data_IF_608553995984
#
_entry.id   IF_608553995984
#
_cell.length_a   1.000
_cell.length_b   1.000
_cell.length_c   1.000
_cell.angle_alpha   90.00
_cell.angle_beta   90.00
_cell.angle_gamma   90.00
#
_symmetry.space_group_name_H-M   'P 1'
#
loop_
_entity.id
_entity.type
_entity.pdbx_description
1 polymer ?
#
# COMPACT_ATOMS: atom_id res chain seq x y z
N UNK A 1 19.00 -22.16 5.39
CA UNK A 1 19.64 -20.44 5.33
C UNK A 1 18.25 -19.78 5.59
N UNK A 2 18.17 -19.40 7.19
CA UNK A 2 16.61 -19.19 7.45
C UNK A 2 16.88 -17.61 8.37
N UNK A 3 16.71 -16.70 7.65
CA UNK A 3 15.96 -15.41 8.40
C UNK A 3 17.46 -14.31 8.63
N UNK A 4 18.22 -14.13 7.78
CA UNK A 4 19.02 -13.42 8.09
C UNK A 4 19.36 -12.60 6.81
N UNK A 5 18.87 -13.06 5.54
CA UNK A 5 18.77 -12.47 4.63
C UNK A 5 18.22 -11.36 4.02
N UNK A 6 16.97 -10.89 4.91
CA UNK A 6 16.13 -10.14 4.77
C UNK A 6 16.46 -8.40 5.30
N UNK A 7 17.14 -8.31 5.81
CA UNK A 7 17.88 -6.87 6.81
C UNK A 7 18.84 -6.04 5.25
N UNK A 8 17.44 -5.30 4.36
CA UNK A 8 17.78 -4.58 3.03
C UNK A 8 16.99 -5.25 1.93
N UNK A 9 16.40 -6.17 1.87
CA UNK A 9 15.59 -6.75 0.29
C UNK A 9 14.67 -6.23 0.54
N UNK A 10 14.02 -5.63 -0.89
CA UNK A 10 12.79 -4.92 -0.86
C UNK A 10 11.47 -5.56 -0.89
N UNK A 11 10.49 -5.36 -0.44
CA UNK A 11 9.32 -6.54 -0.23
C UNK A 11 8.43 -5.61 -0.86
N UNK A 12 7.67 -6.59 -1.58
CA UNK A 12 5.69 -6.09 -2.01
C UNK A 12 4.44 -5.97 -1.11
N UNK A 13 4.11 -5.59 -1.01
CA UNK A 13 2.77 -5.55 -0.09
C UNK A 13 1.61 -4.68 -0.74
N UNK A 14 0.38 -5.63 -1.17
CA UNK A 14 -0.97 -5.06 -1.55
C UNK A 14 -1.94 -4.62 -0.25
N UNK A 15 -1.90 -3.63 -0.16
CA UNK A 15 -2.87 -2.39 0.25
C UNK A 15 -4.36 -2.22 -0.12
N UNK A 16 -5.17 -3.51 0.37
CA UNK A 16 -6.58 -3.48 0.18
C UNK A 16 -7.44 -1.96 1.38
N UNK A 17 -7.83 -1.34 0.97
CA UNK A 17 -8.32 -0.06 1.80
C UNK A 17 -9.89 0.08 1.57
N UNK A 18 -10.92 -0.26 2.32
CA UNK A 18 -12.44 -0.39 1.65
C UNK A 18 -13.08 0.55 2.88
N UNK A 19 -13.84 1.14 2.64
CA UNK A 19 -14.74 2.14 3.39
C UNK A 19 -15.68 1.81 2.95
N UNK A 20 -17.15 2.03 3.84
CA UNK A 20 -18.50 2.57 3.65
C UNK A 20 -18.91 3.07 2.96
N UNK A 21 -20.36 3.46 2.52
CA UNK A 21 -20.74 4.97 1.64
C UNK A 21 -20.47 5.69 2.84
N UNK A 22 -20.98 5.61 4.12
CA UNK A 22 -21.20 6.70 4.97
C UNK A 22 -20.04 7.57 5.51
N UNK A 23 -18.33 6.80 4.68
CA UNK A 23 -17.16 6.93 5.37
C UNK A 23 -17.14 7.93 3.70
N UNK A 24 -17.03 7.78 2.87
CA UNK A 24 -17.17 8.35 1.45
C UNK A 24 -16.92 9.76 1.68
N UNK A 25 -15.66 9.93 1.56
CA UNK A 25 -15.33 11.35 1.48
C UNK A 25 -15.87 12.55 0.45
N UNK A 26 -16.05 12.01 -0.37
CA UNK A 26 -17.81 12.59 -1.56
C UNK A 26 -18.83 13.27 -0.82
N UNK A 27 -19.10 12.75 0.86
CA UNK A 27 -20.07 13.31 1.13
C UNK A 27 -20.00 14.64 1.89
N UNK A 28 -20.67 15.68 1.62
CA UNK A 28 -20.51 16.92 2.35
C UNK A 28 -19.85 17.56 3.69
N UNK A 29 -20.27 16.18 4.74
CA UNK A 29 -19.53 16.24 6.13
C UNK A 29 -18.28 15.54 6.38
N UNK A 30 -17.81 15.25 5.19
CA UNK A 30 -16.07 15.27 5.23
C UNK A 30 -15.28 15.65 4.19
N UNK A 31 -16.01 16.98 4.32
CA UNK A 31 -15.29 17.66 2.96
C UNK A 31 -14.02 18.06 3.50
N UNK A 32 -13.42 18.57 4.85
CA UNK A 32 -12.16 18.86 5.27
C UNK A 32 -11.12 17.92 4.90
N UNK A 33 -11.55 16.35 4.77
CA UNK A 33 -10.69 15.03 5.29
C UNK A 33 -10.53 14.99 3.55
N UNK A 34 -11.63 15.05 2.92
CA UNK A 34 -11.53 15.17 1.31
C UNK A 34 -10.64 15.80 0.40
N UNK A 35 -9.97 17.28 1.39
CA UNK A 35 -9.08 18.17 0.76
C UNK A 35 -7.69 17.64 0.83
N UNK A 36 -7.30 16.63 2.39
CA UNK A 36 -6.57 16.27 2.68
C UNK A 36 -6.45 15.09 1.56
N UNK A 37 -7.15 14.10 1.13
CA UNK A 37 -6.83 13.40 0.64
C UNK A 37 -6.39 14.01 -1.14
N UNK A 38 -7.18 14.70 -1.18
CA UNK A 38 -6.94 15.35 -2.83
C UNK A 38 -5.24 16.12 -2.57
N UNK A 39 -5.35 16.67 -1.40
CA UNK A 39 -3.51 16.52 -2.01
C UNK A 39 -2.52 15.47 -1.95
N UNK A 40 -3.07 14.63 -1.07
CA UNK A 40 -2.45 13.39 -0.81
C UNK A 40 -2.34 12.61 -2.39
N UNK A 41 -3.21 12.49 -2.93
CA UNK A 41 -3.90 12.09 -4.81
C UNK A 41 -3.08 12.67 -5.34
N UNK A 42 -2.91 14.05 -4.94
CA UNK A 42 -1.84 15.53 -6.03
C UNK A 42 -0.72 15.01 -6.10
N UNK A 43 -0.22 15.05 -4.57
CA UNK A 43 0.82 14.91 -4.65
C UNK A 43 1.71 13.36 -4.13
N UNK A 44 0.99 12.97 -4.49
CA UNK A 44 1.23 11.53 -4.26
C UNK A 44 3.37 10.81 -4.04
N UNK A 45 3.77 10.94 -5.96
CA UNK A 45 5.15 11.03 -5.68
C UNK A 45 6.03 11.65 -4.59
N UNK A 46 5.67 12.70 -3.70
CA UNK A 46 6.51 13.29 -2.85
C UNK A 46 6.63 12.63 -1.59
N UNK A 47 5.39 11.90 -1.54
CA UNK A 47 4.34 11.55 -0.36
C UNK A 47 5.25 9.50 -0.05
N UNK A 48 5.34 9.01 -1.54
CA UNK A 48 5.94 8.05 -1.58
C UNK A 48 7.47 7.85 -1.24
N UNK A 49 8.38 9.21 -1.94
CA UNK A 49 9.46 9.57 -1.76
C UNK A 49 10.08 10.02 -0.02
N UNK A 50 8.95 10.77 0.71
CA UNK A 50 9.33 11.13 2.00
C UNK A 50 9.08 9.78 2.92
N UNK A 51 7.99 9.59 2.68
CA UNK A 51 7.98 7.47 3.60
C UNK A 51 8.77 6.31 3.05
N UNK A 52 9.59 6.65 1.65
CA UNK A 52 10.53 5.59 1.18
C UNK A 52 10.02 4.46 1.02
N UNK A 53 9.17 4.61 0.37
CA UNK A 53 7.80 3.63 -1.04
C UNK A 53 7.95 3.75 -2.38
N UNK A 54 7.93 2.81 -2.66
CA UNK A 54 7.94 3.18 -4.45
C UNK A 54 6.00 2.54 -4.78
N UNK A 55 5.65 3.20 -5.11
CA UNK A 55 3.83 2.77 -5.90
C UNK A 55 4.07 1.62 -7.27
N UNK A 56 3.66 0.99 -7.02
CA UNK A 56 3.75 0.61 -8.64
C UNK A 56 2.44 0.56 -9.47
N UNK A 57 1.24 0.58 -8.66
CA UNK A 57 -0.30 0.73 -9.54
C UNK A 57 -0.81 1.20 -8.30
N UNK A 58 -1.71 2.33 -8.27
CA UNK A 58 -2.63 2.78 -7.26
C UNK A 58 -4.25 2.10 -8.68
N UNK A 59 -4.87 1.70 -8.15
CA UNK A 59 -6.78 1.15 -8.01
C UNK A 59 -7.67 1.69 -7.61
N UNK A 60 -8.77 1.78 -8.05
CA UNK A 60 -10.25 2.65 -7.31
C UNK A 60 -11.21 1.61 -7.61
N UNK A 61 -12.00 1.05 -7.06
CA UNK A 61 -13.22 0.40 -7.10
C UNK A 61 -14.23 1.46 -6.83
N UNK A 62 -14.68 2.47 -6.84
CA UNK A 62 -15.79 3.14 -6.89
C UNK A 62 -16.69 2.71 -6.26
N UNK A 63 -17.46 1.91 -7.09
CA UNK A 63 -18.64 1.10 -6.66
C UNK A 63 -18.71 0.37 -5.34
N UNK A 64 -17.30 -0.31 -5.53
CA UNK A 64 -17.17 -1.12 -3.89
C UNK A 64 -16.39 -0.20 -2.79
N UNK A 65 -16.22 1.43 -3.11
CA UNK A 65 -15.47 1.70 -2.06
C UNK A 65 -14.23 1.14 -2.01
N UNK A 66 -13.49 0.73 -2.75
CA UNK A 66 -12.31 -0.13 -2.46
C UNK A 66 -11.10 0.41 -3.31
N UNK A 67 -10.28 0.52 -2.57
CA UNK A 67 -8.50 1.31 -2.84
C UNK A 67 -7.49 0.18 -2.96
N UNK A 68 -6.94 0.04 -4.06
CA UNK A 68 -6.18 -1.40 -4.18
C UNK A 68 -4.28 -0.68 -4.64
N UNK A 69 -3.30 -0.57 -3.58
CA UNK A 69 -2.07 0.06 -3.81
C UNK A 69 -1.12 -1.54 -3.63
N UNK A 70 -0.47 -1.10 -4.79
CA UNK A 70 0.85 -2.16 -5.02
C UNK A 70 2.23 -1.45 -4.67
N UNK A 71 2.36 -1.42 -3.54
CA UNK A 71 3.52 -0.90 -2.80
C UNK A 71 4.85 -1.84 -2.61
N UNK A 72 6.02 -0.77 -2.83
CA UNK A 72 7.48 -1.57 -2.70
C UNK A 72 7.90 -0.62 -1.08
N UNK A 73 8.45 -1.69 -0.46
CA UNK A 73 9.27 -1.26 0.49
C UNK A 73 10.54 -2.20 1.68
N UNK A 74 11.30 -1.25 2.11
CA UNK A 74 12.06 -1.96 2.86
C UNK A 74 11.24 -3.05 4.26
N UNK A 75 10.14 -2.35 4.31
CA UNK A 75 9.60 -2.70 5.84
C UNK A 75 8.64 -2.12 5.82
N UNK A 76 7.50 -2.74 6.81
CA UNK A 76 5.77 -2.39 6.40
C UNK A 76 5.81 -1.39 7.37
N UNK A 77 6.95 -0.64 8.61
CA UNK A 77 6.72 0.57 8.83
C UNK A 77 6.46 1.57 8.12
N UNK A 78 7.18 1.75 6.37
CA UNK A 78 7.64 2.51 5.82
C UNK A 78 6.06 3.09 4.74
N UNK A 79 5.28 1.22 5.09
CA UNK A 79 4.06 1.73 4.02
C UNK A 79 2.85 1.74 5.76
N UNK A 80 3.55 2.01 6.32
CA UNK A 80 2.44 2.36 7.66
C UNK A 80 2.58 3.91 7.67
N UNK A 81 3.60 4.83 7.52
CA UNK A 81 4.12 5.98 7.47
C UNK A 81 3.67 6.68 6.06
N UNK A 82 3.36 5.98 4.92
CA UNK A 82 3.05 6.42 3.97
C UNK A 82 1.01 6.69 3.77
N UNK A 83 0.67 5.57 4.12
CA UNK A 83 -0.81 5.44 4.30
C UNK A 83 -1.34 6.64 5.47
N UNK A 84 -0.55 6.66 6.30
CA UNK A 84 -0.78 7.95 7.23
C UNK A 84 -0.69 8.97 7.00
N UNK A 85 -0.10 9.13 6.12
CA UNK A 85 0.60 11.28 5.76
C UNK A 85 -1.15 11.43 5.20
N UNK A 86 -2.09 10.70 5.00
CA UNK A 86 -3.49 11.78 5.01
C UNK A 86 -4.57 10.80 5.58
N UNK A 87 -6.07 11.15 5.57
CA UNK A 87 -7.13 10.71 6.18
C UNK A 87 -7.63 9.48 6.32
N UNK A 88 -6.80 8.75 4.93
CA UNK A 88 -7.10 7.60 4.73
C UNK A 88 -7.22 6.22 5.53
N UNK A 89 -6.39 5.79 6.35
CA UNK A 89 -6.78 4.89 7.43
C UNK A 89 -7.61 5.47 8.51
N UNK A 90 -8.48 6.76 8.51
CA UNK A 90 -9.47 7.32 9.19
C UNK A 90 -10.52 6.83 8.40
N UNK A 91 -10.71 6.56 7.21
CA UNK A 91 -12.18 6.33 6.76
C UNK A 91 -12.04 4.80 6.20
N UNK A 92 -11.20 4.29 6.07
CA UNK A 92 -10.93 2.73 5.66
C UNK A 92 -10.27 1.67 6.42
N UNK A 93 -11.28 0.50 6.28
CA UNK A 93 -10.21 -0.54 7.00
C UNK A 93 -9.45 -0.93 6.04
N UNK A 94 -7.95 -1.13 6.36
CA UNK A 94 -7.05 -1.85 5.81
C UNK A 94 -6.67 -3.21 6.08
N UNK A 95 -6.50 -3.81 5.10
CA UNK A 95 -5.60 -5.13 4.41
C UNK A 95 -4.75 -5.20 3.90
N UNK A 96 -3.56 -5.63 4.28
CA UNK A 96 -2.49 -5.28 3.71
C UNK A 96 -1.52 -6.29 3.78
N UNK A 97 -1.23 -7.15 2.77
CA UNK A 97 -0.35 -8.47 2.76
C UNK A 97 1.18 -8.39 2.20
N UNK A 98 1.32 -8.41 2.76
CA UNK A 98 3.29 -8.92 2.36
C UNK A 98 3.11 -10.04 1.17
N UNK A 99 3.46 -9.81 0.09
CA UNK A 99 3.81 -10.95 -0.73
C UNK A 99 5.54 -10.21 -1.69
N UNK A 100 5.68 -11.76 -2.56
CA UNK A 100 6.75 -11.69 -3.17
C UNK A 100 6.46 -11.52 -4.43
N UNK A 101 7.00 -11.60 -5.45
CA UNK A 101 7.10 -11.44 -7.14
C UNK A 101 7.24 -12.61 -7.45
N UNK A 102 6.46 -13.05 -8.43
CA UNK A 102 6.47 -14.37 -9.55
C UNK A 102 7.52 -14.91 -9.45
N UNK A 103 8.82 -13.84 -9.93
CA UNK A 103 10.23 -14.28 -10.08
C UNK A 103 10.82 -15.31 -8.57
N UNK A 104 10.92 -14.53 -8.02
CA UNK A 104 11.31 -14.49 -7.00
C UNK A 104 10.99 -16.23 -6.15
N UNK A 105 9.62 -16.23 -6.27
CA UNK A 105 9.26 -17.68 -6.21
C UNK A 105 9.43 -18.70 -7.14
N UNK A 106 9.64 -18.19 -8.57
CA UNK A 106 10.29 -18.97 -9.42
C UNK A 106 11.89 -19.39 -8.96
N UNK A 107 12.81 -18.70 -8.65
CA UNK A 107 14.10 -18.87 -8.71
C UNK A 107 14.19 -19.79 -7.27
N UNK A 108 13.24 -19.25 -5.83
CA UNK A 108 12.92 -20.63 -5.06
C UNK A 108 12.74 -21.89 -5.20
N UNK A 109 11.88 -21.77 -6.15
CA UNK A 109 11.31 -23.09 -6.65
C UNK A 109 12.60 -23.87 -7.53
N UNK A 110 13.64 -23.37 -8.46
CA UNK A 110 14.07 -23.74 -9.07
C UNK A 110 15.17 -24.76 -8.16
N UNK A 111 15.82 -23.86 -6.94
CA UNK A 111 16.33 -24.11 -6.16
C UNK A 111 16.29 -24.79 -5.16
N UNK A 112 15.06 -25.10 -4.68
CA UNK A 112 14.75 -26.30 -3.94
C UNK A 112 14.59 -27.94 -4.83
N UNK A 113 13.93 -28.07 -6.06
CA UNK A 113 13.77 -29.07 -6.36
C UNK A 113 15.25 -29.53 -7.38
N UNK A 114 16.34 -28.98 -7.31
CA UNK A 114 17.66 -29.37 -7.70
C UNK A 114 18.48 -29.65 -6.43
N UNK A 115 17.86 -29.58 -5.36
CA UNK A 115 18.56 -30.56 -4.45
C UNK A 115 17.42 -32.10 -3.91
#
# INVERSE_FOLDING_TARGET
MLLVDHIGKKMFFIAQLTHTPELCFGRPEHREDYNKLLDFMENMEKYEKEAGVKGHGFYLNSNEHTFYFILEADNFAKVSKFLGVGPILTHHTAKITPVVSYEETLDFARNVIKQ
#
